data_IF_739166067264
#
_entry.id   IF_739166067264
#
_cell.length_a   1.000
_cell.length_b   1.000
_cell.length_c   1.000
_cell.angle_alpha   90.00
_cell.angle_beta   90.00
_cell.angle_gamma   90.00
#
_symmetry.space_group_name_H-M   'P 1'
#
loop_
_entity.id
_entity.type
_entity.pdbx_description
1 polymer ?
#
# COMPACT_ATOMS: atom_id res chain seq x y z
N UNK A 1 -12.11 -23.02 -11.08
CA UNK A 1 -11.24 -22.73 -11.77
C UNK A 1 -10.14 -21.89 -10.49
N UNK A 2 -9.01 -22.55 -9.72
CA UNK A 2 -8.68 -22.04 -8.57
C UNK A 2 -8.13 -20.55 -9.02
N UNK A 3 -8.47 -19.86 -8.41
CA UNK A 3 -7.71 -18.60 -8.85
C UNK A 3 -6.63 -17.90 -7.16
N UNK A 4 -5.57 -18.65 -7.83
CA UNK A 4 -4.58 -17.98 -6.85
C UNK A 4 -3.96 -17.10 -7.03
N UNK A 5 -3.39 -16.47 -6.03
CA UNK A 5 -2.88 -14.76 -6.22
C UNK A 5 -2.51 -14.83 -7.33
N UNK A 6 -2.56 -13.95 -7.99
CA UNK A 6 -1.81 -13.05 -9.30
C UNK A 6 -0.62 -12.70 -8.82
N UNK A 7 0.22 -13.22 -8.95
CA UNK A 7 1.88 -12.98 -8.61
C UNK A 7 2.32 -12.16 -9.75
N UNK A 8 2.51 -11.24 -9.35
CA UNK A 8 3.17 -10.29 -10.62
C UNK A 8 4.36 -10.64 -10.60
N UNK A 9 4.95 -10.53 -12.17
CA UNK A 9 5.63 -11.66 -12.82
C UNK A 9 6.50 -10.35 -13.12
N UNK A 10 7.83 -9.79 -12.85
CA UNK A 10 9.06 -9.18 -13.24
C UNK A 10 10.28 -9.94 -14.20
N UNK A 11 10.37 -10.07 -15.45
CA UNK A 11 11.71 -11.03 -15.84
C UNK A 11 12.40 -9.47 -16.78
N UNK A 12 13.28 -9.46 -16.77
CA UNK A 12 14.41 -8.88 -17.09
C UNK A 12 15.28 -9.71 -17.86
N UNK A 13 15.66 -9.57 -19.29
CA UNK A 13 16.23 -10.20 -20.43
C UNK A 13 17.88 -9.38 -20.68
N UNK A 14 18.45 -9.33 -20.79
CA UNK A 14 19.49 -8.61 -21.47
C UNK A 14 20.24 -9.77 -22.39
N UNK A 15 20.64 -9.21 -23.11
CA UNK A 15 21.87 -10.09 -24.64
C UNK A 15 22.96 -9.43 -25.07
N UNK A 16 23.99 -8.82 -25.33
CA UNK A 16 25.01 -8.17 -25.39
C UNK A 16 24.62 -6.20 -24.78
N UNK A 17 23.81 -6.65 -24.20
CA UNK A 17 23.34 -4.98 -23.24
C UNK A 17 23.64 -5.18 -21.35
N UNK A 18 23.28 -3.77 -21.47
CA UNK A 18 23.23 -3.84 -19.97
C UNK A 18 22.12 -2.95 -19.55
N UNK A 19 21.43 -3.46 -18.58
CA UNK A 19 20.03 -2.82 -17.95
C UNK A 19 20.22 -2.74 -16.56
N UNK A 20 20.51 -1.27 -16.30
CA UNK A 20 20.35 -1.04 -14.73
C UNK A 20 18.93 -0.61 -14.39
N UNK A 21 18.73 -1.13 -13.06
CA UNK A 21 17.55 -0.73 -12.11
C UNK A 21 17.63 0.13 -11.04
N UNK A 22 17.06 1.15 -11.02
CA UNK A 22 17.58 2.22 -9.67
C UNK A 22 16.34 2.31 -9.22
N UNK A 23 16.50 2.33 -8.06
CA UNK A 23 15.24 3.17 -7.05
C UNK A 23 14.28 3.09 -7.24
N UNK A 24 13.78 1.25 -7.06
CA UNK A 24 12.68 0.88 -7.82
C UNK A 24 12.23 -0.19 -6.55
N UNK A 25 10.70 -0.86 -6.24
CA UNK A 25 10.66 -1.21 -5.46
C UNK A 25 9.37 -2.41 -5.96
N UNK A 26 10.07 -3.78 -6.00
CA UNK A 26 9.34 -4.74 -6.11
C UNK A 26 8.76 -5.74 -4.84
N UNK A 27 7.14 -5.61 -5.16
CA UNK A 27 6.63 -5.80 -3.57
C UNK A 27 5.78 -7.29 -4.21
N UNK A 28 5.81 -8.10 -3.22
CA UNK A 28 4.79 -9.33 -3.79
C UNK A 28 4.95 -10.01 -4.71
N UNK A 29 6.09 -10.22 -5.35
CA UNK A 29 5.74 -10.97 -6.64
C UNK A 29 7.18 -11.50 -6.65
N UNK A 30 7.33 -12.10 -8.42
CA UNK A 30 8.44 -12.76 -8.40
C UNK A 30 9.65 -11.69 -9.69
N UNK A 31 10.27 -11.63 -8.94
CA UNK A 31 11.48 -10.46 -10.12
C UNK A 31 12.76 -11.87 -10.26
N UNK A 32 12.94 -11.96 -11.77
CA UNK A 32 14.06 -12.19 -11.70
C UNK A 32 14.60 -11.99 -13.39
N UNK A 33 16.30 -12.10 -13.48
CA UNK A 33 17.26 -11.35 -14.27
C UNK A 33 17.57 -12.99 -15.18
N UNK A 34 17.63 -12.63 -16.40
CA UNK A 34 18.56 -13.56 -17.41
C UNK A 34 19.65 -12.50 -18.09
N UNK A 35 20.78 -13.12 -17.95
CA UNK A 35 21.90 -11.93 -18.42
C UNK A 35 22.61 -12.95 -19.00
N UNK A 36 22.66 -12.66 -20.07
CA UNK A 36 23.53 -13.52 -21.41
C UNK A 36 24.09 -12.72 -22.26
N UNK A 37 25.43 -12.88 -22.57
CA UNK A 37 26.35 -12.03 -23.23
C UNK A 37 27.01 -13.56 -23.92
N UNK A 38 27.23 -13.64 -25.26
CA UNK A 38 27.46 -14.80 -25.77
C UNK A 38 29.39 -14.42 -26.59
N UNK A 39 28.77 -12.70 -26.62
CA UNK A 39 29.90 -11.95 -27.19
C UNK A 39 31.26 -11.21 -26.06
N UNK A 40 30.83 -10.63 -25.17
CA UNK A 40 30.97 -9.51 -23.92
C UNK A 40 31.23 -10.24 -22.85
N UNK A 41 31.34 -9.64 -21.39
CA UNK A 41 30.96 -9.69 -20.14
C UNK A 41 29.57 -8.64 -20.79
N UNK A 42 28.31 -8.60 -20.34
CA UNK A 42 27.31 -8.14 -19.72
C UNK A 42 27.66 -7.66 -18.16
N UNK A 43 26.87 -6.50 -17.55
CA UNK A 43 27.05 -6.71 -16.22
C UNK A 43 25.39 -5.56 -15.60
N UNK A 44 24.11 -6.84 -15.78
CA UNK A 44 23.54 -5.90 -15.01
C UNK A 44 23.72 -5.26 -13.60
N UNK A 45 22.67 -4.03 -13.21
CA UNK A 45 23.08 -3.73 -12.25
C UNK A 45 21.56 -3.25 -11.30
N UNK A 46 21.56 -4.00 -10.31
CA UNK A 46 20.59 -3.22 -9.48
C UNK A 46 21.25 -2.59 -8.26
N UNK A 47 20.56 -1.29 -7.87
CA UNK A 47 20.90 -0.27 -7.49
C UNK A 47 20.08 0.40 -6.35
N UNK A 48 19.96 0.93 -5.14
CA UNK A 48 18.82 1.91 -4.05
C UNK A 48 17.38 1.07 -4.63
N UNK A 49 17.26 -0.04 -4.70
CA UNK A 49 16.03 -0.76 -5.08
C UNK A 49 15.75 -1.42 -3.91
N UNK A 50 14.36 -1.84 -3.26
CA UNK A 50 13.90 -3.07 -2.40
C UNK A 50 13.36 -4.33 -3.52
N UNK A 51 13.33 -5.18 -2.83
CA UNK A 51 12.81 -7.30 -3.51
C UNK A 51 12.12 -7.39 -2.44
N UNK A 52 10.69 -6.81 -1.96
CA UNK A 52 10.34 -7.47 -0.61
C UNK A 52 9.09 -8.40 -0.75
N UNK A 53 8.60 -9.48 0.20
CA UNK A 53 6.93 -9.54 0.43
C UNK A 53 6.58 -10.95 -0.44
N UNK A 54 7.91 -11.13 -1.74
CA UNK A 54 7.72 -12.26 -2.22
C UNK A 54 8.51 -13.53 -2.65
N UNK A 55 9.00 -13.84 -3.20
CA UNK A 55 9.99 -14.78 -3.84
C UNK A 55 11.11 -14.32 -3.92
N UNK A 56 12.34 -14.43 -3.24
CA UNK A 56 13.81 -13.63 -3.58
C UNK A 56 14.13 -13.72 -5.00
N UNK A 57 14.73 -12.99 -4.84
CA UNK A 57 15.27 -12.24 -6.35
C UNK A 57 15.66 -13.62 -6.97
N UNK A 58 15.70 -14.08 -8.30
CA UNK A 58 16.16 -14.98 -9.06
C UNK A 58 17.23 -14.85 -10.40
N UNK A 59 17.88 -15.37 -10.50
CA UNK A 59 19.39 -14.34 -11.27
C UNK A 59 19.72 -16.16 -12.66
N UNK A 60 19.79 -15.61 -13.70
CA UNK A 60 19.84 -16.94 -14.69
C UNK A 60 20.52 -16.48 -15.36
N UNK A 61 22.31 -17.29 -15.26
CA UNK A 61 23.35 -16.41 -15.97
C UNK A 61 23.87 -17.36 -17.19
N UNK A 62 24.47 -16.73 -17.94
CA UNK A 62 25.28 -17.27 -19.28
C UNK A 62 26.74 -16.34 -19.57
N UNK A 63 27.49 -16.70 -18.64
CA UNK A 63 29.10 -16.00 -19.13
C UNK A 63 28.68 -14.33 -18.62
N UNK A 64 28.09 -13.76 -17.21
CA UNK A 64 27.47 -12.32 -16.97
C UNK A 64 27.35 -12.80 -15.60
N UNK A 65 27.16 -11.54 -14.98
CA UNK A 65 27.28 -11.01 -13.71
C UNK A 65 26.17 -10.04 -12.97
N UNK A 66 24.93 -10.35 -12.19
CA UNK A 66 24.22 -9.47 -11.73
C UNK A 66 24.81 -8.57 -10.72
N UNK A 67 25.32 -7.31 -10.34
CA UNK A 67 25.60 -6.57 -9.60
C UNK A 67 24.61 -5.90 -8.69
N UNK A 68 24.17 -6.41 -7.41
CA UNK A 68 23.42 -5.33 -6.76
C UNK A 68 23.94 -4.93 -5.25
N UNK A 69 23.73 -3.53 -5.58
CA UNK A 69 24.65 -2.66 -4.17
C UNK A 69 23.42 -1.80 -3.82
N UNK A 70 23.40 -1.10 -2.69
CA UNK A 70 22.91 -0.66 -1.54
C UNK A 70 21.44 -1.25 -1.82
N UNK A 71 20.54 -1.97 -1.89
CA UNK A 71 19.54 -2.48 -2.02
C UNK A 71 19.22 -3.77 -0.98
N UNK A 72 17.63 -3.85 -0.77
CA UNK A 72 17.11 -4.43 0.47
C UNK A 72 16.79 -5.50 -0.58
N UNK A 73 17.05 -6.86 -0.07
CA UNK A 73 16.77 -8.06 -1.04
C UNK A 73 16.34 -9.09 -0.27
N UNK A 74 15.27 -9.32 -0.17
CA UNK A 74 14.17 -10.47 1.05
C UNK A 74 15.24 -11.86 0.79
N UNK A 75 16.01 -12.44 1.45
CA UNK A 75 16.63 -13.84 2.06
C UNK A 75 18.11 -13.08 1.15
N UNK A 76 18.73 -11.92 0.95
CA UNK A 76 19.70 -11.73 1.18
C UNK A 76 20.24 -11.72 -0.78
N UNK A 77 21.07 -10.78 -0.74
CA UNK A 77 22.22 -10.93 -1.91
C UNK A 77 23.71 -9.93 -1.81
N UNK A 78 24.24 -10.95 -1.96
CA UNK A 78 25.89 -10.42 -1.65
C UNK A 78 25.88 -8.97 -2.86
N UNK A 79 26.27 -8.19 -2.04
CA UNK A 79 26.91 -6.57 -2.64
C UNK A 79 26.87 -5.61 -1.15
N UNK A 80 27.82 -4.55 -1.95
CA UNK A 80 28.46 -3.68 -1.32
C UNK A 80 27.03 -3.03 -0.89
N UNK A 81 26.71 -2.63 0.57
CA UNK A 81 25.56 -2.19 1.06
C UNK A 81 24.07 -3.06 0.99
N UNK A 82 24.06 -3.52 0.87
CA UNK A 82 22.88 -4.43 0.51
C UNK A 82 22.59 -4.98 1.81
N UNK A 83 21.03 -5.10 2.45
CA UNK A 83 20.45 -5.00 3.47
C UNK A 83 19.12 -6.72 3.42
N UNK A 84 18.99 -7.35 4.15
CA UNK A 84 18.11 -7.78 4.18
C UNK A 84 17.12 -8.30 5.75
N UNK A 85 16.07 -6.64 5.49
CA UNK A 85 15.80 -6.77 6.75
C UNK A 85 13.98 -6.25 6.15
N UNK A 86 13.11 -6.01 6.93
CA UNK A 86 11.90 -5.41 6.83
C UNK A 86 11.77 -4.08 6.63
N UNK A 87 11.54 -3.54 5.18
CA UNK A 87 11.36 -2.43 4.65
C UNK A 87 10.77 -1.26 5.60
N UNK A 88 9.50 -1.89 5.88
CA UNK A 88 8.82 -1.16 7.18
C UNK A 88 7.70 -0.50 6.17
N UNK A 89 7.15 -0.91 5.44
CA UNK A 89 6.21 -0.36 4.28
C UNK A 89 5.18 0.20 4.45
N UNK A 90 4.45 1.43 4.60
CA UNK A 90 3.35 1.87 5.87
C UNK A 90 2.30 0.95 5.22
N UNK A 91 1.38 0.66 4.13
CA UNK A 91 0.30 0.02 3.72
C UNK A 91 0.43 -0.48 2.60
N UNK A 92 1.10 -1.78 2.70
CA UNK A 92 1.41 -2.52 1.31
C UNK A 92 0.45 -3.40 0.79
N UNK A 93 -0.52 -3.43 1.82
CA UNK A 93 -1.64 -4.22 1.55
C UNK A 93 -2.57 -3.31 1.18
N UNK A 94 -2.48 -2.07 0.82
CA UNK A 94 -3.07 -1.26 0.28
C UNK A 94 -3.15 -0.36 -1.12
N UNK A 95 -1.66 -1.02 -1.23
CA UNK A 95 -0.73 -0.57 -2.27
C UNK A 95 0.21 1.01 -1.76
N UNK A 96 0.24 0.89 -0.78
CA UNK A 96 1.07 2.79 -0.42
C UNK A 96 2.36 1.87 0.34
N UNK A 97 3.52 1.90 -0.92
CA UNK A 97 4.76 1.60 -0.62
C UNK A 97 5.48 2.38 -0.08
N UNK A 98 5.07 3.47 0.79
CA UNK A 98 6.09 4.60 1.71
C UNK A 98 6.79 3.81 2.67
N UNK A 99 8.15 4.23 2.31
CA UNK A 99 8.94 3.81 3.74
C UNK A 99 8.61 5.15 4.50
N UNK A 100 9.01 4.78 5.58
CA UNK A 100 8.93 5.88 7.25
C UNK A 100 9.01 5.72 8.64
N UNK A 101 8.89 6.32 9.37
CA UNK A 101 9.07 5.75 10.84
C UNK A 101 7.75 4.99 10.55
N UNK A 102 7.76 3.72 10.84
CA UNK A 102 6.56 2.79 11.45
C UNK A 102 6.42 3.44 12.68
N UNK A 103 5.56 3.26 13.37
CA UNK A 103 4.38 2.03 13.39
C UNK A 103 2.60 2.59 13.40
N UNK A 104 2.50 3.64 12.66
CA UNK A 104 1.30 4.02 12.53
C UNK A 104 0.22 2.91 12.23
N UNK A 105 -0.89 2.93 13.45
CA UNK A 105 -1.13 3.88 14.82
C UNK A 105 -0.15 3.73 15.80
N UNK A 106 0.61 2.78 15.92
CA UNK A 106 1.45 2.93 16.90
C UNK A 106 2.64 4.13 16.83
N UNK A 107 2.64 4.66 18.13
CA UNK A 107 3.67 5.69 17.39
C UNK A 107 4.80 5.55 18.64
N UNK A 108 5.75 4.87 17.93
CA UNK A 108 7.26 4.65 18.37
C UNK A 108 7.85 5.08 17.01
N UNK A 109 9.29 5.38 17.35
CA UNK A 109 10.09 5.54 16.48
C UNK A 109 10.78 4.69 15.33
N UNK A 110 10.17 3.81 15.32
CA UNK A 110 10.64 2.60 14.07
C UNK A 110 11.34 3.31 12.80
N UNK A 111 12.61 3.94 12.73
CA UNK A 111 12.64 4.25 10.83
C UNK A 111 13.05 3.00 10.37
N UNK A 112 12.37 2.99 9.19
CA UNK A 112 12.83 2.07 8.03
C UNK A 112 14.12 2.15 8.25
N UNK A 113 14.37 0.50 7.91
CA UNK A 113 16.13 0.48 8.11
C UNK A 113 16.35 1.03 5.92
N UNK A 114 15.78 1.50 5.06
CA UNK A 114 15.93 1.99 3.81
C UNK A 114 16.48 3.33 4.09
N UNK A 115 15.62 3.98 4.90
CA UNK A 115 15.99 5.75 4.93
C UNK A 115 17.23 5.87 5.08
N UNK A 116 18.07 7.07 4.13
CA UNK A 116 19.40 7.16 4.22
C UNK A 116 20.21 6.49 4.26
N UNK A 117 20.24 5.33 3.24
CA UNK A 117 20.96 4.10 3.33
C UNK A 117 21.23 3.68 1.80
N UNK A 118 20.65 4.08 0.98
CA UNK A 118 21.32 4.20 -0.44
C UNK A 118 22.97 4.84 -1.29
N UNK A 119 22.89 3.90 -1.97
CA UNK A 119 24.79 4.44 -2.71
C UNK A 119 24.56 6.00 -2.29
N UNK A 120 26.16 6.56 -1.66
CA UNK A 120 26.37 7.88 -1.27
C UNK A 120 26.75 8.37 -2.82
N UNK A 121 27.18 7.57 -3.66
CA UNK A 121 26.93 8.32 -4.51
C UNK A 121 26.00 8.49 -5.42
N UNK A 122 24.71 8.52 -5.26
CA UNK A 122 23.70 8.45 -6.39
C UNK A 122 23.01 10.07 -5.84
N UNK A 123 22.47 10.88 -6.60
CA UNK A 123 22.18 11.66 -6.40
C UNK A 123 21.16 12.14 -4.93
N UNK A 124 21.07 13.16 -4.01
CA UNK A 124 20.65 13.42 -2.88
C UNK A 124 18.89 13.24 -2.84
N UNK A 125 18.00 12.80 -2.24
CA UNK A 125 16.78 12.84 -2.01
C UNK A 125 16.44 14.78 -2.00
N UNK A 126 14.71 14.22 -2.48
CA UNK A 126 14.52 16.14 -2.33
C UNK A 126 14.72 16.57 -1.11
N UNK A 127 14.61 16.22 0.04
CA UNK A 127 14.88 16.44 1.12
C UNK A 127 16.13 17.23 1.59
N UNK A 128 16.95 16.80 0.72
CA UNK A 128 18.77 17.09 0.36
C UNK A 128 19.03 15.62 1.85
N UNK A 129 18.67 14.30 2.02
CA UNK A 129 19.80 13.59 2.59
C UNK A 129 20.14 12.53 1.45
N UNK A 130 20.63 11.41 2.11
CA UNK A 130 21.18 10.81 1.00
C UNK A 130 20.00 9.55 1.29
N UNK A 131 20.07 9.67 -0.46
CA UNK A 131 19.50 8.48 -0.98
C UNK A 131 18.59 7.44 -0.23
N UNK A 132 17.36 7.49 -0.22
CA UNK A 132 16.52 5.60 0.41
C UNK A 132 16.90 5.03 -0.52
N UNK A 133 16.99 3.61 -0.25
CA UNK A 133 16.27 2.47 -1.14
C UNK A 133 15.08 2.65 -1.15
N UNK A 134 14.61 2.02 -2.63
CA UNK A 134 13.56 1.91 -3.06
C UNK A 134 12.70 2.96 -4.36
N UNK A 135 11.72 2.76 -4.33
CA UNK A 135 11.07 3.99 -5.59
C UNK A 135 10.75 5.12 -4.94
N UNK A 136 10.32 4.97 -3.22
CA UNK A 136 9.59 6.02 -3.13
C UNK A 136 10.83 6.75 -1.67
N UNK A 137 11.43 7.89 -1.90
CA UNK A 137 11.72 8.52 -0.22
C UNK A 137 10.91 8.87 0.09
N UNK A 138 11.35 9.10 1.66
CA UNK A 138 10.85 9.68 2.62
C UNK A 138 11.47 11.12 2.99
N UNK A 139 10.55 12.17 2.61
CA UNK A 139 10.65 13.46 3.06
C UNK A 139 11.06 13.66 4.66
N UNK A 140 11.76 13.83 4.78
CA UNK A 140 12.53 14.09 6.41
C UNK A 140 12.37 15.68 7.01
N UNK A 141 12.24 16.35 5.71
CA UNK A 141 11.91 18.01 6.10
C UNK A 141 11.04 18.28 7.08
N UNK A 142 11.31 18.81 8.13
CA UNK A 142 9.88 19.68 9.21
C UNK A 142 8.92 19.85 8.12
N UNK A 143 7.97 19.72 8.14
CA UNK A 143 7.05 20.26 7.44
C UNK A 143 6.72 21.71 7.66
N UNK A 144 6.84 22.61 7.40
CA UNK A 144 6.53 23.93 7.73
C UNK A 144 5.15 23.82 7.98
N UNK A 145 4.73 24.44 9.23
CA UNK A 145 3.61 25.04 9.66
C UNK A 145 2.67 25.58 8.32
N UNK A 146 2.87 26.42 7.94
CA UNK A 146 2.42 27.32 6.56
C UNK A 146 2.12 26.39 5.33
N UNK A 147 2.74 24.89 4.96
CA UNK A 147 2.42 24.40 4.50
C UNK A 147 1.26 23.22 4.44
N UNK A 148 0.95 22.77 5.54
CA UNK A 148 0.09 21.90 6.11
C UNK A 148 -1.31 22.71 6.10
N UNK A 149 -1.82 22.78 4.78
CA UNK A 149 -3.13 22.84 3.97
C UNK A 149 -3.80 21.48 5.30
N UNK A 150 -4.41 21.93 6.06
CA UNK A 150 -5.61 21.50 6.45
C UNK A 150 -6.48 21.35 6.23
N UNK A 151 -6.99 20.45 5.22
CA UNK A 151 -8.42 20.31 4.80
C UNK A 151 -9.03 20.19 5.75
N UNK A 152 -9.97 20.61 6.63
CA UNK A 152 -10.78 20.08 7.71
C UNK A 152 -11.51 18.66 7.15
N UNK A 153 -11.04 17.57 8.02
CA UNK A 153 -11.64 16.19 7.57
C UNK A 153 -13.17 16.56 7.72
N UNK A 154 -13.63 16.09 7.03
CA UNK A 154 -15.17 16.04 6.78
C UNK A 154 -15.92 14.91 7.11
N UNK A 155 -17.26 15.23 7.64
CA UNK A 155 -17.87 13.91 7.76
C UNK A 155 -18.41 13.26 6.10
N UNK A 156 -18.00 12.11 5.97
CA UNK A 156 -17.63 10.82 4.78
C UNK A 156 -18.15 9.85 4.77
N UNK A 157 -19.73 9.75 3.99
CA UNK A 157 -19.52 8.10 3.70
C UNK A 157 -19.08 7.90 2.44
N UNK A 158 -18.62 6.55 2.18
CA UNK A 158 -17.85 6.10 1.17
C UNK A 158 -18.95 5.14 0.65
N UNK A 159 -18.38 5.11 -0.53
CA UNK A 159 -18.78 3.82 -1.19
C UNK A 159 -18.78 2.55 -0.95
N UNK A 160 -19.66 1.49 -0.24
CA UNK A 160 -20.02 0.40 -0.11
C UNK A 160 -19.04 -0.57 -1.01
N UNK A 161 -18.01 -1.61 -0.54
CA UNK A 161 -17.40 -2.47 -1.69
C UNK A 161 -17.42 -4.15 -0.64
N UNK A 162 -17.99 -4.72 -1.57
CA UNK A 162 -18.24 -4.84 -3.01
C UNK A 162 -19.89 -4.21 -3.15
N UNK A 163 -19.77 -3.78 -3.90
CA UNK A 163 -21.09 -3.70 -4.75
C UNK A 163 -21.52 -2.99 -6.80
N UNK A 164 -22.03 -3.86 -6.47
CA UNK A 164 -23.30 -4.69 -6.15
C UNK A 164 -22.41 -5.49 -5.22
N UNK A 165 -22.90 -6.65 -3.71
CA UNK A 165 -22.47 -7.43 -3.39
C UNK A 165 -23.16 -8.76 -2.92
N UNK A 166 -22.78 -10.12 -2.96
CA UNK A 166 -23.60 -10.99 -2.29
C UNK A 166 -22.75 -11.62 -1.13
N UNK A 167 -23.83 -11.50 -0.38
CA UNK A 167 -24.34 -11.28 1.39
C UNK A 167 -23.48 -10.82 2.25
N UNK A 168 -22.59 -9.72 2.00
CA UNK A 168 -21.84 -9.01 3.14
C UNK A 168 -21.25 -8.11 1.91
N UNK A 169 -21.30 -6.74 2.73
CA UNK A 169 -20.42 -5.64 2.38
C UNK A 169 -19.29 -4.65 2.80
N UNK A 170 -18.35 -4.00 3.32
CA UNK A 170 -18.02 -3.08 4.10
C UNK A 170 -18.26 -1.62 4.02
N UNK A 171 -18.90 -0.70 4.36
CA UNK A 171 -19.20 -0.02 4.38
C UNK A 171 -17.86 1.25 5.30
N UNK A 172 -17.57 2.34 4.89
CA UNK A 172 -16.47 2.88 5.39
C UNK A 172 -17.02 4.39 5.33
N UNK A 173 -16.61 4.99 7.01
CA UNK A 173 -16.97 6.34 7.04
C UNK A 173 -16.13 7.08 7.41
N UNK A 174 -15.73 8.41 7.65
CA UNK A 174 -14.98 9.47 8.35
C UNK A 174 -15.52 10.02 9.21
N UNK A 175 -15.37 10.07 10.76
CA UNK A 175 -15.60 11.71 11.20
C UNK A 175 -14.56 12.58 11.98
N UNK A 176 -14.70 13.80 12.04
CA UNK A 176 -13.81 15.09 11.95
C UNK A 176 -13.55 15.19 13.59
N UNK A 177 -14.79 15.27 14.37
CA UNK A 177 -14.44 15.47 15.67
C UNK A 177 -14.98 14.25 16.46
N UNK A 178 -14.71 13.71 17.71
CA UNK A 178 -15.42 12.82 18.24
C UNK A 178 -17.20 13.07 18.86
N UNK A 179 -17.97 12.21 18.32
CA UNK A 179 -19.40 12.60 17.74
C UNK A 179 -20.06 11.14 18.06
N UNK A 180 -21.62 11.26 18.52
CA UNK A 180 -22.07 9.59 18.54
C UNK A 180 -22.25 9.92 16.78
N UNK A 181 -22.31 8.44 16.57
CA UNK A 181 -22.64 8.17 15.20
C UNK A 181 -23.68 7.09 15.50
N UNK A 182 -24.73 6.90 14.36
CA UNK A 182 -25.39 5.87 14.26
C UNK A 182 -25.17 5.26 12.36
N UNK A 183 -25.20 4.26 12.70
CA UNK A 183 -25.29 3.66 11.19
C UNK A 183 -26.40 2.48 10.70
N UNK A 184 -27.29 2.93 10.08
CA UNK A 184 -28.98 2.16 10.01
C UNK A 184 -28.79 2.07 8.62
N UNK A 185 -29.39 0.54 8.03
CA UNK A 185 -29.53 0.34 6.76
C UNK A 185 -31.55 0.67 6.50
N UNK A 186 -31.46 1.16 4.90
CA UNK A 186 -33.03 1.42 4.72
C UNK A 186 -33.38 0.38 3.59
N UNK A 187 -34.73 -0.25 3.48
CA UNK A 187 -35.35 -0.55 1.85
C UNK A 187 -35.71 0.67 1.55
N UNK A 188 -36.16 0.24 -0.15
CA UNK A 188 -36.23 1.33 -1.40
C UNK A 188 -37.35 2.51 -1.04
N UNK A 189 -38.23 1.39 0.08
CA UNK A 189 -39.37 2.46 0.19
C UNK A 189 -38.72 3.58 1.88
N UNK A 190 -37.29 3.12 2.20
CA UNK A 190 -37.39 3.95 3.69
C UNK A 190 -37.65 3.17 5.01
N UNK A 191 -38.02 1.92 4.91
CA UNK A 191 -38.13 1.27 5.76
C UNK A 191 -36.54 0.90 6.98
N UNK A 192 -36.90 0.94 8.03
CA UNK A 192 -35.19 0.96 8.36
C UNK A 192 -35.47 -0.68 8.61
N UNK A 193 -34.28 -1.50 8.06
CA UNK A 193 -34.49 -2.73 8.20
C UNK A 193 -33.18 -2.63 9.74
N UNK A 194 -32.30 -2.57 9.58
CA UNK A 194 -31.14 -2.85 10.89
C UNK A 194 -30.44 -2.09 10.99
N UNK A 195 -30.12 -1.38 12.27
CA UNK A 195 -28.92 -0.06 12.91
C UNK A 195 -27.93 -1.52 13.10
N UNK A 196 -26.64 -1.10 11.97
CA UNK A 196 -25.69 -2.16 11.97
C UNK A 196 -24.56 -0.77 13.13
N UNK A 197 -24.38 0.30 13.42
CA UNK A 197 -23.76 0.23 14.91
C UNK A 197 -24.63 2.09 15.24
N UNK A 198 -24.72 2.07 16.69
CA UNK A 198 -25.15 3.27 17.71
C UNK A 198 -24.09 3.49 18.57
N UNK A 199 -23.25 3.66 18.44
CA UNK A 199 -22.40 4.32 19.60
C UNK A 199 -21.29 5.80 19.52
N UNK A 200 -20.76 6.62 20.43
CA UNK A 200 -19.87 7.58 20.32
C UNK A 200 -18.44 7.29 20.30
N UNK A 201 -18.05 8.01 18.88
CA UNK A 201 -16.46 7.39 18.52
C UNK A 201 -15.50 8.65 18.52
N UNK A 202 -14.27 8.67 18.67
CA UNK A 202 -13.17 9.11 18.17
C UNK A 202 -13.25 9.85 16.90
N UNK A 203 -12.55 11.44 16.65
CA UNK A 203 -12.18 11.89 15.04
C UNK A 203 -11.26 10.32 14.97
N UNK A 204 -11.65 10.15 13.43
CA UNK A 204 -11.33 8.75 12.62
C UNK A 204 -11.82 8.70 11.67
N UNK A 205 -11.15 7.40 10.75
CA UNK A 205 -12.05 6.47 9.58
C UNK A 205 -12.10 5.06 10.65
N UNK A 206 -13.19 4.84 9.66
CA UNK A 206 -14.20 3.67 10.67
C UNK A 206 -14.65 2.93 9.30
N UNK A 207 -14.82 1.52 9.48
CA UNK A 207 -15.33 0.56 8.69
C UNK A 207 -16.17 -0.57 9.55
N UNK A 208 -17.34 -0.80 9.10
CA UNK A 208 -18.31 -1.82 9.24
C UNK A 208 -19.04 -2.34 8.16
N UNK A 209 -19.06 -3.85 8.98
CA UNK A 209 -19.55 -4.96 7.75
C UNK A 209 -20.61 -5.51 7.86
N UNK A 210 -21.79 -4.74 7.09
CA UNK A 210 -23.04 -5.54 7.22
C UNK A 210 -23.16 -7.11 6.26
N UNK A 211 -24.08 -7.88 7.11
CA UNK A 211 -24.39 -9.15 6.77
C UNK A 211 -25.57 -9.24 6.40
N UNK A 212 -25.80 -9.22 5.34
CA UNK A 212 -27.37 -9.46 4.59
C UNK A 212 -27.84 -10.47 4.03
N UNK A 213 -27.40 -11.65 4.79
CA UNK A 213 -27.81 -13.05 4.71
C UNK A 213 -29.27 -13.21 4.86
N UNK A 214 -30.05 -12.46 5.87
CA UNK A 214 -31.12 -12.45 6.30
C UNK A 214 -32.30 -11.62 5.37
N UNK A 215 -32.24 -10.59 4.36
CA UNK A 215 -32.44 -9.76 3.32
C UNK A 215 -32.57 -10.46 1.63
N UNK A 216 -33.27 -9.88 1.14
CA UNK A 216 -33.73 -10.24 -0.11
C UNK A 216 -32.92 -9.62 -1.34
N UNK A 217 -32.54 -9.97 -2.42
CA UNK A 217 -32.04 -9.23 -3.15
C UNK A 217 -32.66 -8.02 -3.71
N UNK A 218 -32.17 -6.87 -3.89
CA UNK A 218 -33.53 -5.29 -3.97
C UNK A 218 -31.70 -4.22 -3.74
N UNK A 219 -32.43 -3.40 -4.18
CA UNK A 219 -31.56 -2.03 -3.84
C UNK A 219 -31.88 -1.72 -1.95
N UNK A 220 -31.05 -1.31 -1.42
CA UNK A 220 -30.84 -0.55 0.19
C UNK A 220 -30.13 0.64 -0.26
N UNK A 221 -30.27 2.04 1.12
CA UNK A 221 -29.93 2.41 1.50
C UNK A 221 -29.21 2.01 2.65
N UNK A 222 -28.13 2.68 3.29
CA UNK A 222 -27.22 3.12 4.51
C UNK A 222 -26.99 4.56 4.90
N UNK A 223 -27.26 4.92 5.99
CA UNK A 223 -27.07 6.54 6.38
C UNK A 223 -26.46 6.50 7.67
N UNK A 224 -25.91 7.14 7.50
CA UNK A 224 -24.31 7.81 8.23
C UNK A 224 -25.22 9.11 9.17
N UNK A 225 -26.02 8.85 10.25
CA UNK A 225 -26.35 9.84 11.19
C UNK A 225 -25.60 10.39 12.44
N UNK A 226 -25.16 11.29 12.34
CA UNK A 226 -24.21 12.30 13.45
C UNK A 226 -25.01 13.01 13.67
N UNK A 227 -24.61 14.46 15.26
CA UNK A 227 -24.96 15.62 15.78
C UNK A 227 -25.82 16.72 14.99
N UNK A 228 -24.92 16.50 13.65
CA UNK A 228 -25.27 17.55 12.89
C UNK A 228 -25.27 17.16 10.93
N UNK A 229 -25.26 16.26 11.26
CA UNK A 229 -25.45 15.93 9.36
C UNK A 229 -26.06 14.37 9.41
N UNK A 230 -26.43 14.02 8.48
CA UNK A 230 -26.77 12.99 7.96
C UNK A 230 -26.72 12.93 6.13
N UNK A 231 -26.07 11.59 5.92
CA UNK A 231 -25.39 11.03 4.85
C UNK A 231 -25.90 9.83 4.24
N UNK A 232 -26.55 9.60 3.10
CA UNK A 232 -26.74 8.54 2.87
C UNK A 232 -26.40 8.10 1.37
N UNK A 233 -26.21 6.41 1.32
CA UNK A 233 -25.86 6.04 -0.12
C UNK A 233 -26.67 4.69 -0.39
N UNK A 234 -26.80 4.70 -1.80
CA UNK A 234 -27.79 3.38 -2.42
C UNK A 234 -26.33 1.95 -2.43
N UNK A 235 -27.00 1.33 -1.91
CA UNK A 235 -26.33 -0.17 -2.46
C UNK A 235 -27.13 -1.23 -2.94
N UNK A 236 -26.18 -1.93 -3.76
CA UNK A 236 -27.03 -3.36 -4.45
C UNK A 236 -26.95 -4.45 -4.04
N UNK A 237 -27.66 -5.28 -3.46
CA UNK A 237 -27.61 -6.90 -3.01
C UNK A 237 -27.78 -7.59 -4.02
N UNK A 238 -26.71 -8.46 -4.65
CA UNK A 238 -27.58 -9.71 -5.27
C UNK A 238 -27.07 -11.11 -4.54
N UNK A 239 -28.56 -12.04 -4.33
CA UNK A 239 -27.90 -13.24 -4.16
C UNK A 239 -28.37 -13.89 -5.48
#
# INVERSE_FOLDING_TARGET
MDGGPSTAYVNITSLNSHVSVKNSTFYNGYVSFAVSSPTYCGYDTIINSIIWGGDSLQLETYNDTLTVLYSDIQGGWPGVGNIDVDPLFVYPDTGNFQIGWANWPTIDSTKSPCIDTGDPNSPLDPDSTRADMGALFFNQRPVDIKDIQINPVQYSLLENYPNPFNSSTTIRYTIPTASPVTLDIYDILGRKVQTLLDISQPAGEYRVIWNANKVGSGVYFYRLTTDSNSISRPMILLK
#
